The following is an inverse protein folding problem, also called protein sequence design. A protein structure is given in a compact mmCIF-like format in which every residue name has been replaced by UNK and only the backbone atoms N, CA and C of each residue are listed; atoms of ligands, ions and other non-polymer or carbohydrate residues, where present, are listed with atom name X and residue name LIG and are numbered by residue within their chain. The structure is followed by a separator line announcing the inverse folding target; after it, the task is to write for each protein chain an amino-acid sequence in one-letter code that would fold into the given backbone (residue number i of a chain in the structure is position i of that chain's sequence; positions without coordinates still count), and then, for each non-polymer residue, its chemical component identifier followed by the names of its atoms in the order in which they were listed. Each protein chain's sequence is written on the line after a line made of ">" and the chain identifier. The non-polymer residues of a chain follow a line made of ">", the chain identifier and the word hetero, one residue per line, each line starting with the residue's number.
data_IF_713145650415
#
_entry.id   IF_713145650415
#
_cell.length_a   1.000
_cell.length_b   1.000
_cell.length_c   1.000
_cell.angle_alpha   90.00
_cell.angle_beta   90.00
_cell.angle_gamma   90.00
#
_symmetry.space_group_name_H-M   'P 1'
#
loop_
_entity.id
_entity.type
_entity.pdbx_description
1 polymer ?
#
# COMPACT_ATOMS: atom_id res chain seq x y z
N UNK A 1 -6.22 -17.86 -9.53
CA UNK A 1 -6.37 -16.32 -10.61
C UNK A 1 -5.68 -15.38 -8.86
N UNK A 2 -4.81 -14.99 -8.55
CA UNK A 2 -4.35 -14.41 -7.61
C UNK A 2 -4.80 -12.35 -7.91
N UNK A 3 -6.07 -12.48 -7.54
CA UNK A 3 -6.41 -10.83 -8.05
C UNK A 3 -5.92 -9.93 -7.16
N UNK A 4 -4.71 -9.26 -7.94
CA UNK A 4 -3.33 -8.33 -7.21
C UNK A 4 -4.82 -7.20 -7.13
N UNK A 5 -4.77 -6.51 -5.63
CA UNK A 5 -5.54 -5.24 -5.32
C UNK A 5 -4.70 -4.07 -6.21
N UNK A 6 -5.36 -3.33 -7.37
CA UNK A 6 -4.88 -1.91 -7.41
C UNK A 6 -4.51 -1.14 -6.20
N UNK A 7 -3.69 -0.31 -6.44
CA UNK A 7 -3.08 0.85 -4.97
C UNK A 7 -3.96 1.86 -4.91
N UNK A 8 -4.44 1.92 -3.45
CA UNK A 8 -5.52 2.68 -3.07
C UNK A 8 -4.68 3.96 -2.38
N UNK A 9 -4.55 4.90 -3.19
CA UNK A 9 -4.35 6.23 -2.20
C UNK A 9 -4.60 6.45 -0.85
N UNK A 10 -3.33 6.67 -0.26
CA UNK A 10 -3.93 6.70 1.47
C UNK A 10 -3.51 5.56 2.49
N UNK A 11 -3.84 4.66 1.42
CA UNK A 11 -3.52 3.36 2.69
C UNK A 11 -2.10 2.71 2.84
N UNK A 12 -2.10 1.91 3.41
CA UNK A 12 -1.18 0.96 4.33
C UNK A 12 -1.22 -0.50 3.28
N UNK A 13 0.08 -0.54 3.72
CA UNK A 13 0.33 -2.15 2.77
C UNK A 13 1.34 -2.43 3.40
N UNK A 14 1.48 -4.20 4.02
CA UNK A 14 2.66 -4.89 4.10
C UNK A 14 3.52 -5.56 2.63
N UNK A 15 4.20 -5.84 2.83
CA UNK A 15 4.96 -6.51 1.79
C UNK A 15 5.44 -7.90 2.55
N UNK A 16 5.78 -8.73 1.28
CA UNK A 16 6.28 -9.93 2.04
C UNK A 16 7.37 -9.98 2.90
N UNK A 17 8.38 -9.02 2.94
CA UNK A 17 9.48 -8.36 3.66
C UNK A 17 9.01 -8.01 5.30
N UNK A 18 7.25 -7.88 5.16
CA UNK A 18 6.98 -6.95 6.42
C UNK A 18 7.04 -5.87 6.20
N UNK A 19 7.71 -4.98 5.47
CA UNK A 19 8.05 -3.90 5.37
C UNK A 19 6.19 -2.93 5.45
N UNK A 20 6.07 -1.61 6.10
CA UNK A 20 5.11 -0.77 5.81
C UNK A 20 5.81 -0.19 4.65
N UNK A 21 4.39 0.16 3.48
CA UNK A 21 4.44 0.90 2.56
C UNK A 21 3.11 1.66 2.52
N UNK A 22 2.97 2.80 2.54
CA UNK A 22 1.79 3.66 2.11
C UNK A 22 1.80 4.03 0.54
N UNK A 23 0.75 3.82 -0.23
CA UNK A 23 0.28 4.02 -1.81
C UNK A 23 0.27 5.78 -1.41
N UNK A 24 1.38 6.86 -2.17
CA UNK A 24 1.19 7.93 -1.29
C UNK A 24 0.46 8.78 -3.02
N UNK A 25 0.66 7.95 -3.98
CA UNK A 25 0.27 8.79 -5.18
C UNK A 25 0.50 7.33 -6.48
N UNK A 26 -0.58 7.95 -7.30
CA UNK A 26 -0.31 6.64 -8.63
C UNK A 26 0.22 7.87 -9.82
N UNK A 27 0.74 7.19 -10.48
CA UNK A 27 1.42 7.40 -11.97
C UNK A 27 0.69 6.94 -13.08
N UNK A 28 0.57 8.39 -14.13
CA UNK A 28 0.07 7.31 -15.17
C UNK A 28 1.00 7.78 -16.39
N UNK A 29 1.14 7.36 -17.19
CA UNK A 29 1.83 7.48 -18.37
C UNK A 29 1.10 7.09 -19.48
N UNK A 30 0.61 8.27 -20.84
CA UNK A 30 -0.83 7.99 -22.29
C UNK A 30 -1.74 7.31 -21.53
N UNK A 31 -2.30 8.04 -20.09
CA UNK A 31 -3.71 7.68 -19.74
C UNK A 31 -3.54 6.47 -18.69
N UNK A 32 -2.43 5.21 -18.85
CA UNK A 32 -2.63 4.09 -18.19
C UNK A 32 -1.61 4.17 -17.14
N UNK A 33 -2.26 3.52 -15.89
CA UNK A 33 -1.04 3.76 -15.09
C UNK A 33 -0.36 2.87 -14.95
N UNK A 34 0.90 3.44 -15.00
CA UNK A 34 2.30 2.78 -14.73
C UNK A 34 2.86 2.68 -13.60
N UNK A 35 2.70 3.53 -12.95
CA UNK A 35 3.25 3.10 -11.20
C UNK A 35 2.59 3.52 -9.90
N UNK A 36 3.60 3.82 -8.84
CA UNK A 36 3.29 4.07 -7.30
C UNK A 36 3.78 4.69 -7.03
N UNK A 37 3.81 5.92 -6.30
CA UNK A 37 4.32 6.55 -5.52
C UNK A 37 4.21 5.86 -4.25
N UNK A 38 5.17 5.14 -3.84
CA UNK A 38 5.24 4.62 -2.38
C UNK A 38 5.74 5.59 -0.93
N UNK A 39 5.57 5.58 0.44
CA UNK A 39 5.97 6.23 1.08
C UNK A 39 6.68 5.03 1.94
N UNK A 40 7.58 4.45 2.63
CA UNK A 40 7.76 3.95 3.90
C UNK A 40 7.38 4.09 5.15
N UNK A 41 8.08 4.16 6.20
CA UNK A 41 7.66 4.50 7.71
C UNK A 41 8.71 5.78 7.56
N UNK A 42 9.96 5.88 7.13
CA UNK A 42 10.88 6.74 7.36
C UNK A 42 10.43 8.07 6.15
N UNK A 43 9.35 8.49 5.95
CA UNK A 43 8.96 9.13 5.16
C UNK A 43 9.24 9.34 4.14
N UNK A 44 10.20 8.69 3.63
CA UNK A 44 10.91 8.98 1.81
C UNK A 44 9.46 8.38 1.28
N UNK A 45 9.73 9.40 0.02
CA UNK A 45 8.83 9.26 -1.49
C UNK A 45 9.42 8.11 -2.75
N UNK A 46 8.86 7.11 -3.10
CA UNK A 46 9.76 6.87 -4.44
C UNK A 46 8.85 6.11 -5.34
N UNK A 47 9.21 6.58 -6.12
CA UNK A 47 8.76 5.97 -7.39
C UNK A 47 8.98 4.71 -8.03
N UNK A 48 7.81 3.58 -7.84
CA UNK A 48 7.88 2.00 -8.42
C UNK A 48 7.07 2.21 -9.81
N UNK A 49 8.11 1.14 -10.43
CA UNK A 49 6.33 0.76 -11.60
C UNK A 49 5.57 -0.19 -11.06
N UNK A 50 4.44 -0.17 -12.15
CA UNK A 50 3.43 -1.01 -11.44
C UNK A 50 3.65 -2.88 -11.42
N UNK A 51 4.84 -3.08 -12.34
CA UNK A 51 5.10 -4.57 -12.04
C UNK A 51 5.88 -4.44 -10.42
N UNK A 52 6.97 -3.78 -10.53
CA UNK A 52 7.53 -3.92 -9.23
C UNK A 52 6.58 -3.89 -7.92
N UNK A 53 5.04 -2.94 -7.98
CA UNK A 53 4.35 -3.10 -6.88
C UNK A 53 3.55 -4.05 -7.29
N UNK A 54 3.57 -4.69 -8.03
CA UNK A 54 3.09 -6.38 -8.11
C UNK A 54 4.11 -7.22 -7.36
N UNK A 55 5.52 -6.83 -7.92
CA UNK A 55 6.31 -7.78 -7.07
C UNK A 55 6.36 -7.80 -5.62
N UNK A 56 5.85 -6.99 -4.88
CA UNK A 56 6.19 -6.53 -3.51
C UNK A 56 5.10 -7.53 -3.10
N UNK A 57 3.64 -7.91 -3.87
CA UNK A 57 2.48 -8.47 -3.12
C UNK A 57 2.38 -7.72 -1.91
N UNK A 58 2.01 -6.38 -2.45
CA UNK A 58 1.55 -5.79 -1.07
C UNK A 58 -0.16 -6.46 -0.76
N UNK A 59 -0.23 -6.45 0.80
CA UNK A 59 -1.41 -6.57 1.13
C UNK A 59 -1.62 -5.66 2.14
N UNK A 60 -2.98 -5.12 1.49
CA UNK A 60 -3.91 -4.15 2.17
C UNK A 60 -3.71 -4.08 3.46
N UNK A 61 -2.96 -3.14 4.91
CA UNK A 61 -3.21 -3.03 5.91
C UNK A 61 -4.44 -2.22 6.57
N UNK A 62 -5.47 -3.45 6.56
CA UNK A 62 -7.10 -2.77 7.09
C UNK A 62 -6.16 -2.20 8.18
N UNK A 63 -6.31 -1.07 9.11
CA UNK A 63 -5.97 -0.40 10.31
C UNK A 63 -7.41 -0.57 10.25
N UNK A 64 -8.01 -1.85 11.17
CA UNK A 64 -9.22 -2.25 12.01
C UNK A 64 -9.62 -1.26 12.91
N UNK A 65 -10.42 -0.20 12.18
CA UNK A 65 -10.99 0.66 13.38
C UNK A 65 -11.64 0.04 14.24
N UNK A 66 -11.77 -1.30 14.58
CA UNK A 66 -12.11 -2.42 15.72
C UNK A 66 -11.34 -1.91 16.78
N UNK A 67 -9.56 -1.85 16.48
CA UNK A 67 -9.01 -1.75 17.40
C UNK A 67 -8.77 -0.95 18.72
N UNK A 68 -9.96 0.61 18.44
CA UNK A 68 -9.67 1.16 18.96
C UNK A 68 -11.48 1.43 19.88
N UNK A 69 -12.20 0.22 19.60
CA UNK A 69 -13.77 -0.34 20.41
C UNK A 69 -13.58 -1.46 20.86
N UNK A 70 -12.36 -2.24 20.76
CA UNK A 70 -12.55 -3.69 22.17
C UNK A 70 -11.49 -3.34 23.27
N UNK A 71 -11.03 -2.01 23.37
CA UNK A 71 -10.54 -1.92 24.53
C UNK A 71 -11.20 -1.42 25.79
N UNK A 72 -12.51 -1.93 26.18
CA UNK A 72 -13.11 -2.00 27.56
C UNK A 72 -12.54 -3.02 27.94
N UNK A 73 -11.51 -2.65 28.74
CA UNK A 73 -11.10 -3.62 30.08
C UNK A 73 -12.13 -3.59 31.19
N UNK A 74 -12.54 -4.77 31.27
CA UNK A 74 -13.71 -4.81 32.44
C UNK A 74 -13.57 -4.39 33.70
#
# INVERSE_FOLDING_TARGET
>A
MATYSEPVIGDWYINMDGHFIRAWGCVYEYGRLNGVVIQPLNGGRYYISLTRWRDLKPVRYAATREARSGMVLS
#
